data_IF_374059168597
#
_entry.id   IF_374059168597
#
_cell.length_a   1.000
_cell.length_b   1.000
_cell.length_c   1.000
_cell.angle_alpha   90.00
_cell.angle_beta   90.00
_cell.angle_gamma   90.00
#
_symmetry.space_group_name_H-M   'P 1'
#
loop_
_entity.id
_entity.type
_entity.pdbx_description
1 polymer ?
#
# COMPACT_ATOMS: atom_id res chain seq x y z
N UNK A 1 11.45 -6.92 -32.42
CA UNK A 1 11.33 -7.50 -31.39
C UNK A 1 11.86 -7.09 -30.36
N UNK A 2 13.03 -6.33 -30.40
CA UNK A 2 13.90 -5.04 -29.35
C UNK A 2 12.96 -4.49 -29.15
N UNK A 3 12.28 -3.42 -30.09
CA UNK A 3 12.09 -2.00 -29.86
C UNK A 3 10.22 -2.30 -29.02
N UNK A 4 9.75 -2.92 -28.97
CA UNK A 4 8.22 -4.12 -28.53
C UNK A 4 8.38 -3.99 -27.06
N UNK A 5 9.90 -4.68 -26.67
CA UNK A 5 10.10 -4.88 -25.19
C UNK A 5 10.31 -3.96 -24.96
N UNK A 6 11.38 -2.63 -25.42
CA UNK A 6 11.50 -1.67 -24.98
C UNK A 6 10.54 -0.83 -24.59
N UNK A 7 9.48 -0.68 -25.72
CA UNK A 7 7.87 -0.04 -25.33
C UNK A 7 7.24 -0.59 -24.48
N UNK A 8 7.37 -1.88 -24.01
CA UNK A 8 6.45 -2.54 -22.90
C UNK A 8 7.23 -2.02 -21.67
N UNK A 9 8.43 -2.39 -21.36
CA UNK A 9 9.20 -2.41 -20.44
C UNK A 9 9.21 -0.78 -19.93
N UNK A 10 8.75 0.43 -20.64
CA UNK A 10 8.90 1.58 -20.79
C UNK A 10 7.59 1.77 -19.38
N UNK A 11 6.26 1.65 -20.41
CA UNK A 11 5.41 1.23 -19.40
C UNK A 11 5.11 0.34 -18.37
N UNK A 12 5.13 -1.03 -18.59
CA UNK A 12 5.04 -2.02 -17.70
C UNK A 12 6.05 -2.78 -17.05
N UNK A 13 5.69 -3.61 -15.99
CA UNK A 13 6.72 -4.17 -15.34
C UNK A 13 6.43 -5.57 -14.03
N UNK A 14 7.13 -6.87 -14.36
CA UNK A 14 6.65 -7.71 -13.13
C UNK A 14 7.16 -7.64 -11.61
N UNK A 15 6.17 -7.68 -10.56
CA UNK A 15 6.91 -7.78 -9.72
C UNK A 15 6.14 -8.49 -8.94
N UNK A 16 7.53 -9.36 -7.93
CA UNK A 16 6.99 -11.08 -7.56
C UNK A 16 6.81 -10.48 -5.13
N UNK A 17 5.78 -11.02 -5.27
CA UNK A 17 5.66 -10.55 -4.45
C UNK A 17 6.11 -11.66 -2.90
N UNK A 18 7.74 -11.37 -2.28
CA UNK A 18 8.15 -12.45 -1.59
C UNK A 18 7.43 -12.53 0.05
N UNK A 19 6.25 -11.50 0.21
CA UNK A 19 5.53 -11.40 1.56
C UNK A 19 4.43 -12.28 1.51
N UNK A 20 4.11 -12.65 2.56
CA UNK A 20 2.98 -12.94 2.30
C UNK A 20 1.74 -11.98 3.14
N UNK A 21 2.09 -10.82 2.47
CA UNK A 21 1.36 -9.26 3.03
C UNK A 21 -0.26 -9.65 2.21
N UNK A 22 0.18 -9.68 0.69
CA UNK A 22 -1.10 -10.06 0.04
C UNK A 22 -1.54 -11.81 -0.14
N UNK A 23 -2.54 -11.91 0.41
CA UNK A 23 -2.90 -13.45 0.48
C UNK A 23 -3.11 -13.82 -0.66
N UNK A 24 -2.70 -15.04 -1.50
CA UNK A 24 -3.12 -15.42 -2.81
C UNK A 24 -2.58 -14.45 -3.59
N UNK A 25 -1.40 -14.01 -3.49
CA UNK A 25 -1.16 -12.90 -4.72
C UNK A 25 0.18 -13.38 -4.75
N UNK A 26 1.25 -14.27 -5.62
CA UNK A 26 2.35 -14.45 -5.93
C UNK A 26 2.81 -13.61 -6.78
N UNK A 27 2.46 -12.86 -7.92
CA UNK A 27 3.12 -11.70 -8.80
C UNK A 27 2.18 -10.84 -9.18
N UNK A 28 2.10 -9.71 -9.70
CA UNK A 28 1.69 -8.45 -11.04
C UNK A 28 1.98 -7.78 -11.61
N UNK A 29 1.84 -7.35 -12.46
CA UNK A 29 1.94 -6.85 -13.77
C UNK A 29 1.81 -5.42 -13.53
N UNK A 30 2.34 -4.37 -13.13
CA UNK A 30 2.63 -3.04 -12.91
C UNK A 30 2.43 -2.20 -14.02
N UNK A 31 1.32 -1.30 -13.75
CA UNK A 31 2.01 0.21 -14.84
C UNK A 31 2.06 1.30 -14.19
N UNK A 32 3.19 0.97 -15.06
CA UNK A 32 3.89 2.39 -14.18
C UNK A 32 3.64 3.82 -14.71
N UNK A 33 2.77 4.11 -15.12
CA UNK A 33 1.88 5.99 -15.32
C UNK A 33 0.64 5.63 -14.41
N UNK A 34 1.28 6.23 -13.05
CA UNK A 34 0.58 6.44 -11.81
C UNK A 34 -0.78 7.14 -12.62
N UNK A 35 -0.57 8.44 -13.13
CA UNK A 35 -1.17 9.32 -13.84
C UNK A 35 -2.57 9.11 -14.48
N UNK A 36 -2.07 8.05 -15.07
CA UNK A 36 -3.55 7.47 -16.04
C UNK A 36 -4.79 7.32 -15.20
N UNK A 37 -4.37 7.14 -13.73
CA UNK A 37 -5.59 6.59 -12.73
C UNK A 37 -6.41 7.97 -12.70
N UNK A 38 -5.78 9.49 -12.69
CA UNK A 38 -5.98 10.52 -12.44
C UNK A 38 -6.46 10.27 -10.52
N UNK A 39 -5.27 10.09 -10.13
CA UNK A 39 -4.73 9.60 -8.61
C UNK A 39 -6.20 8.58 -7.77
N UNK A 40 -7.14 8.13 -8.42
CA UNK A 40 -8.50 7.61 -8.11
C UNK A 40 -7.72 5.89 -7.82
N UNK A 41 -7.16 5.64 -6.73
CA UNK A 41 -6.10 4.49 -6.51
C UNK A 41 -6.83 3.11 -5.27
N UNK A 42 -8.65 3.66 -5.09
CA UNK A 42 -9.20 3.27 -4.15
C UNK A 42 -8.95 1.68 -4.50
N UNK A 43 -8.59 0.65 -3.56
CA UNK A 43 -9.06 -0.92 -3.92
C UNK A 43 -8.10 -1.31 -5.17
N UNK A 44 -7.02 -0.50 -5.59
CA UNK A 44 -6.27 -0.77 -6.56
C UNK A 44 -4.53 -1.68 -5.50
N UNK A 45 -4.01 -2.84 -6.02
CA UNK A 45 -2.57 -3.23 -5.58
C UNK A 45 -1.62 -1.60 -6.11
N UNK A 46 -0.88 -1.42 -5.24
CA UNK A 46 0.14 -0.44 -5.94
C UNK A 46 1.58 -1.20 -4.92
N UNK A 47 2.28 -0.81 -6.41
CA UNK A 47 4.17 -1.44 -5.92
C UNK A 47 4.63 0.19 -5.40
N UNK A 48 5.54 -0.13 -4.35
CA UNK A 48 6.05 1.77 -3.93
C UNK A 48 7.31 1.48 -3.51
N UNK A 49 8.28 2.61 -3.16
CA UNK A 49 9.18 2.72 -2.48
C UNK A 49 8.60 2.86 -0.87
N UNK A 50 9.15 2.15 0.41
CA UNK A 50 8.87 2.18 1.86
C UNK A 50 9.35 3.57 2.07
N UNK A 51 8.46 4.31 2.50
CA UNK A 51 9.06 6.04 2.69
C UNK A 51 9.69 6.70 3.72
N UNK A 52 10.32 5.30 5.09
CA UNK A 52 10.46 5.17 5.93
C UNK A 52 11.49 4.83 6.59
N UNK A 53 12.78 5.06 7.45
CA UNK A 53 13.64 4.34 8.46
C UNK A 53 13.22 3.86 9.44
N UNK A 54 12.64 2.38 10.04
CA UNK A 54 12.03 1.63 10.45
C UNK A 54 13.10 0.44 11.19
N UNK A 55 12.74 0.25 12.36
CA UNK A 55 13.29 -1.00 12.98
C UNK A 55 12.80 -2.37 11.99
N UNK A 56 11.75 -2.36 11.57
CA UNK A 56 11.93 -3.41 10.34
C UNK A 56 12.02 -3.20 9.30
N UNK A 57 12.07 -2.24 8.36
CA UNK A 57 12.38 -1.90 7.11
C UNK A 57 13.03 -0.60 7.10
N UNK A 58 14.39 -0.70 5.96
CA UNK A 58 14.65 0.87 5.83
C UNK A 58 13.90 1.21 4.31
N UNK A 59 14.32 2.52 4.32
CA UNK A 59 13.86 3.55 3.35
C UNK A 59 13.97 2.51 1.82
N UNK A 60 13.22 3.05 0.78
CA UNK A 60 13.15 2.23 -0.50
C UNK A 60 13.36 1.21 -0.64
N UNK A 61 13.27 0.31 0.34
CA UNK A 61 12.68 -1.24 0.49
C UNK A 61 11.06 -1.36 -0.81
N UNK A 62 11.38 -2.36 -1.64
CA UNK A 62 10.00 -2.48 -2.25
C UNK A 62 8.93 -2.87 -1.50
N UNK A 63 7.82 -2.57 -1.79
CA UNK A 63 6.87 -2.61 -0.86
C UNK A 63 5.78 -3.09 -1.70
N UNK A 64 4.58 -4.18 -1.90
CA UNK A 64 3.49 -3.76 -2.28
C UNK A 64 1.90 -4.12 -1.41
N UNK A 65 0.98 -3.29 -2.06
CA UNK A 65 -0.15 -2.91 -0.41
C UNK A 65 -1.57 -2.98 -1.04
N UNK A 66 -2.48 -3.03 -1.04
CA UNK A 66 -4.05 -2.79 -1.11
C UNK A 66 -4.20 -1.63 -1.11
N UNK A 67 -4.97 -0.10 -1.58
CA UNK A 67 -4.82 0.81 -1.25
C UNK A 67 -6.67 0.59 -0.86
N UNK A 68 -6.62 1.18 0.82
CA UNK A 68 -8.16 0.88 1.26
C UNK A 68 -8.87 2.41 1.54
N UNK A 69 -8.09 3.12 1.18
CA UNK A 69 -8.45 4.59 1.43
C UNK A 69 -7.37 5.81 0.93
N UNK A 70 -8.07 7.05 -0.03
CA UNK A 70 -6.68 7.44 -0.33
C UNK A 70 -7.62 8.95 0.04
N UNK A 71 -6.83 9.95 -0.60
CA UNK A 71 -6.81 11.35 -0.49
C UNK A 71 -8.73 12.28 -0.92
N UNK A 72 -9.15 12.94 -0.28
CA UNK A 72 -10.23 13.30 0.21
C UNK A 72 -11.33 12.47 0.69
N UNK A 73 -10.78 11.30 1.18
CA UNK A 73 -11.75 10.09 1.74
C UNK A 73 -11.70 10.78 3.74
N UNK A 74 -12.20 10.77 4.73
CA UNK A 74 -12.51 10.19 5.73
C UNK A 74 -12.23 9.29 6.28
N UNK A 75 -10.94 9.15 6.87
CA UNK A 75 -10.32 7.67 7.89
C UNK A 75 -10.54 8.34 9.21
N UNK A 76 -11.02 7.40 9.77
CA UNK A 76 -11.01 7.27 11.49
C UNK A 76 -11.09 6.26 11.74
N UNK A 77 -10.11 6.40 13.26
CA UNK A 77 -9.89 4.79 13.91
C UNK A 77 -10.90 5.28 15.52
N UNK A 78 -10.92 3.97 15.79
CA UNK A 78 -11.90 3.94 17.13
C UNK A 78 -11.06 2.22 17.89
N UNK A 79 -10.60 3.00 18.98
CA UNK A 79 -9.56 2.25 19.97
C UNK A 79 -8.37 1.37 18.57
N UNK A 80 -8.61 0.27 17.93
CA UNK A 80 -7.59 -0.08 16.72
C UNK A 80 -8.26 -0.52 15.93
N UNK A 81 -9.72 -0.20 15.66
CA UNK A 81 -10.27 -0.56 14.28
C UNK A 81 -10.15 0.72 13.46
N UNK A 82 -9.67 0.30 12.22
CA UNK A 82 -9.81 1.58 11.17
C UNK A 82 -10.93 1.51 10.12
N UNK A 83 -11.69 2.75 9.76
CA UNK A 83 -13.05 3.02 8.96
C UNK A 83 -12.26 3.75 8.03
N UNK A 84 -12.83 3.87 6.80
CA UNK A 84 -12.68 4.60 5.84
C UNK A 84 -14.20 4.98 5.27
N UNK A 85 -14.38 6.48 5.06
CA UNK A 85 -15.68 6.87 4.85
C UNK A 85 -17.05 5.78 5.56
N UNK A 86 -17.10 5.51 6.82
CA UNK A 86 -17.63 4.84 7.89
C UNK A 86 -17.38 3.13 7.89
N UNK A 87 -17.00 2.65 6.61
CA UNK A 87 -16.64 1.35 6.36
C UNK A 87 -15.46 0.63 7.04
N UNK A 88 -15.04 -0.44 8.05
CA UNK A 88 -14.69 -0.77 8.58
C UNK A 88 -13.28 -1.07 7.45
N UNK A 89 -12.14 -1.17 7.44
CA UNK A 89 -10.88 -1.56 6.60
C UNK A 89 -10.06 -2.36 7.29
N UNK A 90 -10.21 -2.55 8.84
CA UNK A 90 -9.12 -3.57 9.60
C UNK A 90 -8.69 -3.07 10.92
N UNK A 91 -8.16 -3.79 11.25
CA UNK A 91 -7.55 -3.69 12.89
C UNK A 91 -6.12 -3.73 12.98
N UNK A 92 -5.56 -2.77 13.96
CA UNK A 92 -3.97 -2.73 14.23
C UNK A 92 -3.61 -3.49 14.89
N UNK A 93 -2.80 -4.55 14.87
CA UNK A 93 -2.13 -5.85 16.23
C UNK A 93 -1.42 -4.23 17.07
N UNK A 94 -1.64 -4.97 18.60
CA UNK A 94 -1.38 -4.48 19.59
C UNK A 94 0.62 -4.88 19.57
N UNK A 95 1.25 -6.23 19.24
CA UNK A 95 2.67 -6.62 19.29
C UNK A 95 3.01 -7.73 17.78
N UNK A 96 3.84 -7.23 17.29
CA UNK A 96 4.69 -8.32 16.30
C UNK A 96 4.58 -9.74 16.29
N UNK A 97 4.84 -10.33 15.33
CA UNK A 97 5.19 -11.87 15.76
C UNK A 97 6.02 -12.26 16.63
N UNK A 98 6.79 -11.42 16.69
CA UNK A 98 7.57 -11.82 17.88
C UNK A 98 7.76 -11.43 19.38
N UNK A 99 6.61 -10.61 19.49
CA UNK A 99 5.91 -10.26 21.07
C UNK A 99 6.39 -8.62 20.96
N UNK A 100 7.03 -8.33 20.52
CA UNK A 100 7.49 -6.69 20.61
C UNK A 100 5.92 -6.09 20.34
N UNK A 101 6.02 -5.14 21.21
CA UNK A 101 4.99 -3.89 21.11
C UNK A 101 5.29 -3.12 19.73
N UNK A 102 3.89 -2.88 18.90
CA UNK A 102 3.86 -2.06 17.88
C UNK A 102 2.91 -0.77 18.01
N UNK A 103 3.55 0.47 17.48
CA UNK A 103 2.55 1.60 18.09
C UNK A 103 1.83 1.72 16.78
N UNK A 104 0.48 1.66 16.75
CA UNK A 104 -0.59 2.22 15.71
C UNK A 104 -0.21 3.75 14.99
N UNK A 105 -1.09 3.77 14.02
CA UNK A 105 -0.98 5.41 13.37
C UNK A 105 -2.54 5.42 14.03
N UNK A 106 -2.53 6.79 14.55
CA UNK A 106 -3.99 7.05 14.81
C UNK A 106 -3.91 8.46 13.70
N UNK A 107 -5.44 8.28 13.51
CA UNK A 107 -5.47 9.55 12.76
C UNK A 107 -7.17 9.82 12.26
N UNK A 108 -7.71 10.92 12.50
CA UNK A 108 -9.26 11.36 12.38
C UNK A 108 -9.68 12.29 11.75
N UNK A 109 -10.19 12.18 10.35
CA UNK A 109 -10.05 13.46 9.53
C UNK A 109 -9.97 12.93 7.99
N UNK A 110 -10.32 13.92 7.04
CA UNK A 110 -9.80 14.02 5.83
C UNK A 110 -8.43 13.21 5.30
N UNK A 111 -8.33 12.31 4.74
CA UNK A 111 -6.69 12.16 4.04
C UNK A 111 -5.86 13.05 3.12
N UNK A 112 -5.11 13.25 3.19
CA UNK A 112 -4.64 14.64 2.15
C UNK A 112 -4.76 14.53 1.06
N UNK A 113 -4.46 15.41 0.30
CA UNK A 113 -4.59 15.27 -1.25
C UNK A 113 -3.51 14.26 -1.77
N UNK A 114 -3.39 13.37 -2.26
CA UNK A 114 -1.91 12.69 -3.21
C UNK A 114 -1.60 11.76 -2.19
N UNK A 115 -2.49 11.10 -0.87
CA UNK A 115 -1.79 10.51 0.10
C UNK A 115 -2.69 9.07 0.31
N UNK A 116 -2.66 8.27 0.39
CA UNK A 116 -2.84 6.97 0.51
C UNK A 116 -3.05 6.03 1.69
N UNK A 117 -4.12 5.42 2.16
CA UNK A 117 -3.72 4.48 3.44
C UNK A 117 -3.81 3.34 3.13
N UNK A 118 -2.75 2.03 2.98
CA UNK A 118 -2.46 1.08 2.26
C UNK A 118 -2.31 0.05 3.09
N UNK A 119 -2.79 -1.34 3.22
CA UNK A 119 -3.04 -2.29 3.93
C UNK A 119 -2.37 -3.91 3.52
N UNK A 120 -2.29 -4.97 4.03
CA UNK A 120 -2.01 -6.05 3.55
C UNK A 120 -3.51 -6.77 4.17
N UNK A 121 -3.80 -8.02 3.16
CA UNK A 121 -4.80 -8.82 3.98
C UNK A 121 -4.54 -9.70 5.02
N UNK A 122 -2.99 -9.94 5.07
CA UNK A 122 -2.81 -10.24 6.36
C UNK A 122 -2.71 -9.54 7.61
N UNK A 123 -2.88 -10.48 8.69
CA UNK A 123 -3.02 -9.25 9.86
C UNK A 123 -2.08 -8.96 10.47
N UNK A 124 -0.61 -9.64 10.40
CA UNK A 124 0.59 -9.38 10.31
C UNK A 124 1.10 -8.47 9.49
N UNK A 125 0.64 -8.02 8.07
CA UNK A 125 1.24 -7.11 7.07
C UNK A 125 1.63 -6.03 8.06
N UNK A 126 2.95 -5.25 7.91
CA UNK A 126 3.35 -4.00 8.24
C UNK A 126 2.98 -2.96 7.07
N UNK A 127 1.73 -2.21 6.98
CA UNK A 127 1.63 -1.10 6.47
C UNK A 127 1.08 -0.10 7.37
N UNK A 128 0.07 0.81 6.67
CA UNK A 128 0.02 2.37 7.25
C UNK A 128 -1.18 1.85 8.32
N UNK A 129 -1.42 1.38 8.98
CA UNK A 129 -1.80 1.08 10.08
C UNK A 129 -0.48 1.23 11.27
N UNK A 130 0.64 1.19 10.74
CA UNK A 130 1.96 1.64 11.92
C UNK A 130 2.89 2.75 11.62
N UNK A 131 2.42 2.99 10.06
CA UNK A 131 3.12 4.31 9.55
C UNK A 131 2.56 4.63 9.12
N UNK A 132 1.17 5.28 9.04
CA UNK A 132 0.40 6.32 8.34
C UNK A 132 0.45 6.15 6.94
N UNK A 133 0.38 7.35 6.11
CA UNK A 133 -0.02 7.98 4.75
C UNK A 133 1.17 7.60 4.09
N UNK A 134 1.09 7.33 2.65
CA UNK A 134 1.78 7.10 1.46
C UNK A 134 1.74 7.89 0.76
N UNK A 135 2.37 8.69 0.22
CA UNK A 135 2.52 9.63 -0.58
C UNK A 135 2.63 9.16 -2.22
N UNK A 136 1.88 10.09 -3.40
CA UNK A 136 1.84 9.28 -4.36
C UNK A 136 3.43 9.16 -5.43
N UNK A 137 4.50 10.12 -4.62
CA UNK A 137 5.27 10.46 -5.39
C UNK A 137 6.25 8.49 -5.23
N UNK A 138 5.82 8.35 -3.88
CA UNK A 138 6.46 7.04 -3.83
C UNK A 138 5.94 5.39 -4.49
N UNK A 139 5.14 5.72 -5.17
CA UNK A 139 4.16 5.15 -6.30
C UNK A 139 5.36 4.80 -7.61
N UNK A 140 5.31 3.29 -7.61
CA UNK A 140 6.25 3.02 -8.92
C UNK A 140 5.14 2.31 -9.73
N UNK A 141 4.01 1.73 -9.56
CA UNK A 141 3.23 1.26 -10.27
C UNK A 141 1.41 0.60 -9.37
N UNK A 142 0.54 0.60 -10.83
CA UNK A 142 -0.49 0.15 -10.14
C UNK A 142 -0.87 -1.41 -10.89
N UNK A 143 -0.89 -2.43 -9.95
CA UNK A 143 -1.01 -3.50 -10.47
C UNK A 143 -2.27 -3.46 -11.64
N UNK A 144 -2.10 -3.92 -12.61
CA UNK A 144 -3.35 -4.45 -13.68
C UNK A 144 -3.85 -5.74 -13.77
N UNK A 145 -3.15 -6.50 -13.28
CA UNK A 145 -3.59 -7.98 -12.98
C UNK A 145 -2.65 -9.06 -11.93
N UNK A 146 -3.15 -9.56 -11.47
CA UNK A 146 -2.54 -10.61 -10.45
C UNK A 146 -2.81 -12.10 -10.49
N UNK A 147 -2.04 -12.57 -10.09
CA UNK A 147 -1.97 -14.32 -9.73
C UNK A 147 -1.38 -14.42 -8.66
#
# INVERSE_FOLDING_TARGET
MLILIEVFSKHYTFAFLKTNSLTNVTWVLLQKDVDKYKFDLKGKIIAFDFPLDTKYFKKDTPFAKKVKCQGGDNLSTQDRDYFCNNYHIGKARIADSKGATVKQFVFNGVIPKDSYFVMGDNPNSFDSRYWGFLTKDKIKGVAIWKY
#
